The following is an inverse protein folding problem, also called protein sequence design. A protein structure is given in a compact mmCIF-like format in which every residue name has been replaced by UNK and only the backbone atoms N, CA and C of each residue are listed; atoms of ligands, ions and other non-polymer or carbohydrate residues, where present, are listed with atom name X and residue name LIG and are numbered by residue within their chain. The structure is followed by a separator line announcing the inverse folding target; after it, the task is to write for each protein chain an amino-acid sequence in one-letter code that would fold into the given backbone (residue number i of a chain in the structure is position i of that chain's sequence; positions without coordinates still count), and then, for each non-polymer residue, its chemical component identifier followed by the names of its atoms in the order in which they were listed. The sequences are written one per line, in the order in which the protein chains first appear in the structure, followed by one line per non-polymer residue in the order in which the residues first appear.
data_IF_586067717895
#
_entry.id   IF_586067717895
#
_cell.length_a   1.000
_cell.length_b   1.000
_cell.length_c   1.000
_cell.angle_alpha   90.00
_cell.angle_beta   90.00
_cell.angle_gamma   90.00
#
_symmetry.space_group_name_H-M   'P 1'
#
loop_
_entity.id
_entity.type
_entity.pdbx_description
1 polymer ?
#
# COMPACT_ATOMS: atom_id res chain seq x y z
N UNK A 1 -65.28 17.99 -58.58
CA UNK A 1 -64.01 17.42 -58.77
C UNK A 1 -62.62 17.65 -57.67
N UNK A 2 -63.17 17.59 -56.54
CA UNK A 2 -61.88 17.93 -54.78
C UNK A 2 -61.04 16.73 -54.98
N UNK A 3 -60.02 17.39 -54.98
CA UNK A 3 -58.63 16.14 -54.15
C UNK A 3 -58.27 16.70 -52.80
N UNK A 4 -58.20 15.43 -52.69
CA UNK A 4 -58.27 15.69 -51.56
C UNK A 4 -56.31 14.93 -50.79
N UNK A 5 -56.01 16.24 -50.19
CA UNK A 5 -54.50 16.16 -49.78
C UNK A 5 -54.17 15.65 -48.37
N UNK A 6 -53.71 14.02 -48.17
CA UNK A 6 -53.62 13.29 -47.24
C UNK A 6 -52.26 14.25 -46.91
N UNK A 7 -52.07 14.51 -45.46
CA UNK A 7 -51.50 15.05 -44.46
C UNK A 7 -50.23 13.91 -43.81
N UNK A 8 -49.23 13.57 -44.00
CA UNK A 8 -48.27 12.56 -43.14
C UNK A 8 -48.14 13.16 -41.89
N UNK A 9 -48.13 12.13 -41.09
CA UNK A 9 -48.06 12.65 -39.62
C UNK A 9 -46.34 12.32 -39.41
N UNK A 10 -45.68 13.08 -39.38
CA UNK A 10 -44.51 12.77 -38.89
C UNK A 10 -44.33 12.70 -37.43
N UNK A 11 -43.93 11.72 -36.77
CA UNK A 11 -43.92 11.14 -35.59
C UNK A 11 -42.17 11.36 -34.93
N UNK A 12 -41.59 12.30 -34.70
CA UNK A 12 -40.59 12.82 -33.89
C UNK A 12 -40.61 11.55 -32.90
N UNK A 13 -39.60 10.51 -33.21
CA UNK A 13 -38.93 9.78 -31.86
C UNK A 13 -38.43 10.84 -30.93
N UNK A 14 -38.73 11.01 -29.66
CA UNK A 14 -37.74 11.67 -28.61
C UNK A 14 -37.08 10.64 -28.52
N UNK A 15 -35.69 10.07 -29.08
CA UNK A 15 -34.72 9.69 -27.88
C UNK A 15 -34.68 10.03 -26.68
N UNK A 16 -35.31 9.20 -25.56
CA UNK A 16 -34.89 9.85 -24.23
C UNK A 16 -32.86 9.36 -24.21
N UNK A 17 -32.49 10.59 -23.45
CA UNK A 17 -31.50 11.01 -23.44
C UNK A 17 -31.16 10.00 -21.92
N UNK A 18 -30.20 8.89 -22.06
CA UNK A 18 -29.42 8.07 -21.16
C UNK A 18 -28.69 8.91 -20.32
N UNK A 19 -28.79 8.77 -19.06
CA UNK A 19 -28.17 9.33 -18.13
C UNK A 19 -26.53 9.05 -18.31
N UNK A 20 -25.76 9.88 -18.59
CA UNK A 20 -24.32 9.79 -18.74
C UNK A 20 -24.16 9.69 -16.99
N UNK A 21 -23.71 8.53 -16.48
CA UNK A 21 -23.39 8.53 -14.91
C UNK A 21 -21.73 9.16 -15.12
N UNK A 22 -21.75 10.13 -14.71
CA UNK A 22 -20.35 10.95 -14.09
C UNK A 22 -19.35 9.92 -13.80
N UNK A 23 -18.61 9.29 -13.92
CA UNK A 23 -17.50 8.50 -14.02
C UNK A 23 -16.60 9.16 -13.36
N UNK A 24 -16.53 9.40 -11.71
CA UNK A 24 -16.29 10.15 -10.61
C UNK A 24 -14.18 9.40 -11.05
N UNK A 25 -14.00 10.16 -10.95
CA UNK A 25 -12.00 10.02 -11.57
C UNK A 25 -12.13 9.36 -9.95
N UNK A 26 -11.11 8.03 -10.49
CA UNK A 26 -10.90 7.17 -9.11
C UNK A 26 -9.84 7.98 -7.92
N UNK A 27 -10.04 7.88 -7.18
CA UNK A 27 -9.51 8.39 -6.19
C UNK A 27 -7.76 7.89 -6.02
N UNK A 28 -6.90 8.90 -6.10
CA UNK A 28 -5.13 8.29 -6.49
C UNK A 28 -5.07 7.57 -5.30
N UNK A 29 -4.77 5.89 -5.95
CA UNK A 29 -4.61 5.28 -5.06
C UNK A 29 -3.93 5.40 -3.72
N UNK A 30 -3.59 4.85 -2.46
CA UNK A 30 -2.97 4.91 -1.33
C UNK A 30 -1.43 4.63 -1.87
N UNK A 31 -0.62 5.56 -0.90
CA UNK A 31 1.00 5.75 -1.43
C UNK A 31 1.40 5.14 0.05
N UNK A 32 1.92 4.03 -0.04
CA UNK A 32 2.72 3.27 1.11
C UNK A 32 4.32 3.74 1.57
N UNK A 33 4.98 4.32 2.12
CA UNK A 33 6.31 4.29 1.94
C UNK A 33 6.55 3.08 2.90
N UNK A 34 8.19 2.95 2.63
CA UNK A 34 8.93 1.46 2.64
C UNK A 34 10.13 1.69 2.90
N UNK A 35 10.33 1.24 4.10
CA UNK A 35 12.00 1.84 4.20
C UNK A 35 12.24 -0.24 4.94
N UNK A 36 13.36 -0.39 4.44
CA UNK A 36 14.04 -2.10 5.02
C UNK A 36 15.63 -1.58 5.68
N UNK A 37 15.78 -1.63 7.31
CA UNK A 37 16.91 -1.25 7.80
C UNK A 37 17.93 -2.86 8.29
N UNK A 38 16.85 -4.01 7.78
CA UNK A 38 16.55 -5.31 8.52
C UNK A 38 18.17 -6.43 7.44
N UNK A 39 18.95 -6.99 7.95
CA UNK A 39 19.81 -8.11 7.41
C UNK A 39 18.76 -8.82 6.51
N UNK A 40 19.58 -9.39 5.70
CA UNK A 40 19.42 -10.08 4.61
C UNK A 40 18.07 -10.75 4.74
N UNK A 41 17.74 -11.77 5.64
CA UNK A 41 16.71 -12.22 6.07
C UNK A 41 14.98 -11.54 5.93
N UNK A 42 15.66 -10.27 6.54
CA UNK A 42 14.87 -9.11 7.11
C UNK A 42 14.43 -8.74 5.22
N UNK A 43 15.29 -8.41 4.16
CA UNK A 43 15.03 -8.16 2.89
C UNK A 43 13.85 -8.52 2.23
N UNK A 44 13.69 -10.22 2.55
CA UNK A 44 12.78 -11.29 2.13
C UNK A 44 11.52 -11.20 2.44
N UNK A 45 11.09 -10.71 3.62
CA UNK A 45 10.02 -10.23 4.21
C UNK A 45 9.41 -9.26 3.72
N UNK A 46 10.46 -8.00 3.47
CA UNK A 46 10.25 -6.54 2.71
C UNK A 46 9.46 -7.06 1.34
N UNK A 47 10.64 -7.53 0.69
CA UNK A 47 9.69 -8.09 -0.80
C UNK A 47 8.39 -8.66 -0.89
N UNK A 48 8.02 -9.55 0.33
CA UNK A 48 7.08 -9.66 0.18
C UNK A 48 5.68 -8.98 0.72
N UNK A 49 5.99 -8.10 1.91
CA UNK A 49 4.94 -7.36 2.17
C UNK A 49 4.91 -6.11 0.48
N UNK A 50 6.00 -5.28 0.67
CA UNK A 50 5.68 -4.90 -0.78
C UNK A 50 5.57 -5.93 -2.21
N UNK A 51 5.40 -6.74 -2.59
CA UNK A 51 4.51 -7.40 -3.40
C UNK A 51 3.37 -7.80 -3.17
N UNK A 52 2.80 -7.91 -1.99
CA UNK A 52 1.40 -7.51 -1.26
C UNK A 52 0.71 -6.88 -1.40
N UNK A 53 0.98 -5.54 -0.85
CA UNK A 53 0.57 -4.13 -1.19
C UNK A 53 0.56 -3.34 -2.13
N UNK A 54 1.76 -4.07 -3.50
CA UNK A 54 1.37 -3.46 -4.53
C UNK A 54 0.10 -4.30 -5.94
N UNK A 55 0.04 -5.93 -5.00
CA UNK A 55 -1.29 -6.71 -6.05
C UNK A 55 -2.20 -6.45 -5.27
N UNK A 56 -2.59 -5.47 -3.97
CA UNK A 56 -3.94 -4.96 -3.41
C UNK A 56 -4.00 -3.44 -3.86
N UNK A 57 -2.91 -2.90 -4.81
CA UNK A 57 -3.22 -1.46 -5.66
C UNK A 57 -2.82 -0.72 -4.86
N UNK A 58 -2.13 -0.52 -3.90
CA UNK A 58 -1.15 0.48 -3.02
C UNK A 58 -0.19 0.78 -3.90
N UNK A 59 0.06 2.28 -4.20
CA UNK A 59 1.16 2.59 -4.37
C UNK A 59 2.66 2.51 -3.78
N UNK A 60 3.61 2.26 -4.08
CA UNK A 60 5.10 2.14 -3.14
C UNK A 60 5.64 3.64 -3.52
N UNK A 61 5.59 4.39 -2.55
CA UNK A 61 6.79 5.80 -2.08
C UNK A 61 8.15 5.44 -1.74
N UNK A 62 9.20 6.50 -2.25
CA UNK A 62 10.21 6.06 -1.64
C UNK A 62 10.75 7.28 -0.89
N UNK A 63 9.68 7.97 -0.19
CA UNK A 63 9.94 9.21 0.74
C UNK A 63 8.89 8.95 1.74
N UNK A 64 9.14 9.85 2.55
CA UNK A 64 7.92 9.48 4.02
C UNK A 64 7.26 10.35 3.58
N UNK A 65 7.26 11.62 3.46
CA UNK A 65 6.36 13.08 3.45
C UNK A 65 5.53 12.47 2.30
N UNK A 66 5.15 12.39 1.56
CA UNK A 66 4.71 11.58 0.04
C UNK A 66 3.69 10.43 0.68
N UNK A 67 3.90 9.77 1.66
CA UNK A 67 3.06 8.43 1.62
C UNK A 67 1.93 9.06 2.83
N UNK A 68 1.12 7.99 2.68
CA UNK A 68 -0.26 8.32 3.60
C UNK A 68 0.18 7.20 4.69
N UNK A 69 0.98 6.51 4.46
CA UNK A 69 1.31 5.46 5.28
C UNK A 69 2.85 5.21 5.27
N UNK A 70 3.84 4.90 6.62
CA UNK A 70 5.53 3.91 6.73
C UNK A 70 5.13 3.23 6.71
N UNK A 71 5.93 1.76 6.86
CA UNK A 71 6.06 0.70 6.99
C UNK A 71 7.58 0.97 6.81
N UNK A 72 8.30 0.27 8.39
CA UNK A 72 9.73 0.12 8.67
C UNK A 72 10.01 -1.07 9.31
N UNK A 73 10.66 -1.74 8.69
CA UNK A 73 11.32 -3.11 9.09
C UNK A 73 12.26 -2.80 9.70
N UNK A 74 12.46 -3.00 10.52
CA UNK A 74 13.70 -3.08 11.83
C UNK A 74 14.51 -4.11 11.91
N UNK A 75 15.84 -3.81 12.33
CA UNK A 75 16.53 -4.38 13.14
C UNK A 75 16.42 -5.01 14.11
N UNK A 76 16.76 -5.51 14.71
CA UNK A 76 16.82 -5.89 16.54
C UNK A 76 17.53 -6.51 16.96
N UNK A 77 18.68 -7.12 16.07
CA UNK A 77 20.01 -8.28 16.27
C UNK A 77 21.50 -7.28 17.60
N UNK A 78 21.75 -6.60 16.89
CA UNK A 78 22.82 -5.69 18.03
C UNK A 78 21.95 -4.03 18.17
N UNK A 79 22.69 -4.18 19.09
CA UNK A 79 22.64 -2.95 19.23
C UNK A 79 22.43 -1.28 18.77
N UNK A 80 23.54 -0.94 17.61
CA UNK A 80 23.80 -0.34 17.06
C UNK A 80 22.37 -0.30 15.74
N UNK A 81 22.17 -1.36 15.43
CA UNK A 81 21.18 -1.70 14.44
C UNK A 81 19.77 -1.34 15.14
N UNK A 82 19.70 -1.09 16.62
CA UNK A 82 18.62 -1.07 17.40
C UNK A 82 18.40 0.79 17.54
N UNK A 83 19.25 1.14 17.68
CA UNK A 83 19.55 2.69 17.70
C UNK A 83 18.54 3.06 16.28
N UNK A 84 19.56 2.71 15.26
CA UNK A 84 19.34 3.26 13.81
C UNK A 84 18.05 2.77 13.65
N UNK A 85 17.15 1.35 14.13
CA UNK A 85 15.93 1.68 13.65
C UNK A 85 15.32 2.80 14.57
N UNK A 86 15.22 2.93 16.26
CA UNK A 86 14.34 3.94 16.32
C UNK A 86 14.55 5.39 15.72
N UNK A 87 15.99 5.41 15.64
CA UNK A 87 16.22 7.00 14.62
C UNK A 87 15.11 7.52 13.34
N UNK A 88 15.38 6.11 12.86
CA UNK A 88 14.59 6.07 11.40
C UNK A 88 12.93 5.88 11.98
N UNK A 89 12.00 5.45 13.06
CA UNK A 89 11.11 5.10 13.08
C UNK A 89 10.45 6.55 13.74
N UNK A 90 11.86 7.32 14.60
CA UNK A 90 11.35 8.82 14.63
C UNK A 90 11.43 9.69 14.03
N UNK A 91 12.36 9.67 13.10
CA UNK A 91 12.16 10.50 11.59
C UNK A 91 10.67 10.84 10.62
N UNK A 92 10.61 9.05 10.49
CA UNK A 92 8.80 8.30 9.70
C UNK A 92 8.04 9.48 10.63
N UNK A 93 7.81 9.27 12.18
CA UNK A 93 6.84 9.92 12.21
C UNK A 93 6.81 11.40 12.21
N UNK A 94 8.20 12.29 12.63
CA UNK A 94 8.27 13.35 12.15
C UNK A 94 7.89 14.06 10.77
N UNK A 95 8.11 13.04 10.01
CA UNK A 95 7.82 13.45 8.73
C UNK A 95 6.02 13.21 7.74
N UNK A 96 5.67 12.15 8.59
CA UNK A 96 4.45 11.52 8.17
C UNK A 96 3.64 11.36 9.45
N UNK A 97 4.25 10.99 10.28
CA UNK A 97 2.79 10.88 11.20
C UNK A 97 2.42 9.29 11.73
N UNK A 98 2.24 8.67 10.49
CA UNK A 98 1.64 7.46 10.15
C UNK A 98 2.52 6.40 10.51
N UNK A 99 2.88 5.25 11.56
CA UNK A 99 3.97 4.58 10.97
C UNK A 99 3.54 3.30 11.80
N UNK A 100 3.99 2.20 10.92
CA UNK A 100 3.97 0.74 11.45
C UNK A 100 5.02 0.13 11.03
N UNK A 101 5.45 -0.43 12.41
CA UNK A 101 7.12 -1.10 13.03
C UNK A 101 7.01 -2.53 12.56
N UNK A 102 7.74 -3.50 11.47
CA UNK A 102 7.95 -4.75 11.43
C UNK A 102 9.30 -5.12 11.84
N UNK A 103 9.55 -6.37 11.75
CA UNK A 103 11.13 -6.85 11.55
C UNK A 103 11.45 -7.23 13.21
N UNK A 104 12.38 -7.95 13.24
CA UNK A 104 13.20 -8.47 14.73
C UNK A 104 13.04 -7.15 15.76
N UNK A 105 12.88 -6.11 15.70
CA UNK A 105 12.95 -4.64 16.65
C UNK A 105 10.76 -5.23 17.28
N UNK A 106 10.31 -5.35 15.90
CA UNK A 106 8.99 -5.29 16.92
C UNK A 106 8.52 -7.04 17.72
N UNK A 107 9.50 -7.90 17.31
CA UNK A 107 9.58 -8.88 18.68
C UNK A 107 10.15 -8.44 20.11
N UNK A 108 10.54 -7.08 20.12
CA UNK A 108 10.84 -6.11 21.40
C UNK A 108 9.98 -5.30 21.47
N UNK A 109 8.40 -5.38 21.16
CA UNK A 109 7.56 -4.57 21.11
C UNK A 109 7.58 -3.62 22.10
N UNK A 110 7.60 -3.58 23.26
CA UNK A 110 7.89 -2.97 24.54
C UNK A 110 9.13 -1.39 24.25
N UNK A 111 10.24 -1.83 23.83
CA UNK A 111 11.03 -0.83 23.47
C UNK A 111 10.78 0.09 22.61
N UNK A 112 10.09 -0.31 21.13
CA UNK A 112 9.58 0.74 20.30
C UNK A 112 8.14 1.15 20.89
N UNK A 113 7.34 1.03 22.08
CA UNK A 113 6.26 1.98 22.44
C UNK A 113 6.83 2.20 23.09
N UNK A 114 7.87 1.98 24.33
CA UNK A 114 7.94 2.78 25.05
C UNK A 114 9.33 4.25 24.78
N UNK A 115 9.53 4.04 23.10
CA UNK A 115 10.38 5.18 23.04
C UNK A 115 9.45 6.18 21.81
N UNK A 116 8.76 5.03 21.13
CA UNK A 116 7.65 5.72 20.35
C UNK A 116 6.44 5.42 20.61
N UNK A 117 5.41 6.23 21.54
CA UNK A 117 4.58 5.85 21.51
C UNK A 117 2.88 6.23 20.63
N UNK A 118 3.75 6.73 19.71
CA UNK A 118 2.88 7.27 18.37
C UNK A 118 2.93 6.23 17.31
N UNK A 119 3.68 5.15 17.49
CA UNK A 119 3.77 4.08 16.51
C UNK A 119 1.94 3.53 16.19
N UNK A 120 1.76 3.50 15.64
CA UNK A 120 0.09 2.62 14.92
C UNK A 120 0.19 1.05 15.39
N UNK A 121 0.79 0.69 14.78
CA UNK A 121 1.35 -0.74 14.97
C UNK A 121 2.39 -1.67 15.29
N UNK A 122 2.79 -2.33 15.83
CA UNK A 122 4.09 -3.15 15.84
C UNK A 122 3.76 -4.63 15.62
N UNK A 123 4.39 -5.04 14.78
CA UNK A 123 4.58 -6.47 14.62
C UNK A 123 6.25 -7.56 14.61
N UNK A 124 5.97 -8.24 14.54
CA UNK A 124 7.44 -9.19 14.85
C UNK A 124 7.83 -9.56 12.98
N UNK A 125 9.06 -10.17 13.04
CA UNK A 125 9.81 -10.75 11.72
C UNK A 125 8.29 -11.90 11.35
N UNK A 126 8.27 -11.58 10.00
CA UNK A 126 7.52 -12.70 9.37
C UNK A 126 6.12 -13.06 9.21
N UNK A 127 5.54 -11.63 10.11
CA UNK A 127 4.26 -11.28 10.33
C UNK A 127 3.84 -10.47 8.90
N UNK A 128 3.94 -10.48 7.39
CA UNK A 128 3.43 -10.23 6.72
C UNK A 128 2.00 -9.33 6.87
N UNK A 129 1.26 -10.79 7.54
CA UNK A 129 -0.80 -10.92 7.56
C UNK A 129 -0.99 -9.83 8.29
N UNK A 130 0.08 -9.91 9.65
CA UNK A 130 -0.76 -8.91 10.56
C UNK A 130 -0.11 -7.37 9.98
N UNK A 131 1.09 -6.82 9.32
CA UNK A 131 1.31 -6.02 8.42
C UNK A 131 0.19 -5.10 7.69
N UNK A 132 0.03 -6.41 6.96
CA UNK A 132 -1.18 -6.22 5.83
C UNK A 132 -2.65 -5.50 6.43
N UNK A 133 -2.30 -6.27 7.37
CA UNK A 133 -4.26 -6.15 8.29
C UNK A 133 -3.55 -4.84 9.17
N UNK A 134 -2.44 -4.53 9.78
CA UNK A 134 -2.83 -3.03 9.90
C UNK A 134 -2.68 -1.91 8.97
N UNK A 135 -1.85 -2.12 7.78
CA UNK A 135 -2.27 -1.39 6.96
C UNK A 135 -3.86 -1.12 6.23
N UNK A 136 -4.68 -2.09 6.41
CA UNK A 136 -5.72 -1.77 5.80
C UNK A 136 -6.78 -1.16 7.11
N UNK A 137 -5.72 -1.50 8.46
CA UNK A 137 -7.16 -0.68 9.18
C UNK A 137 -6.70 0.99 9.22
N UNK A 138 -5.67 1.28 8.76
CA UNK A 138 -5.24 2.95 8.54
C UNK A 138 -5.89 3.26 6.87
N UNK A 139 -5.56 2.15 6.28
CA UNK A 139 -5.96 2.99 4.80
C UNK A 139 -7.03 2.15 3.81
N UNK A 140 -8.02 2.64 3.27
CA UNK A 140 -9.01 1.83 1.92
C UNK A 140 -7.94 0.99 1.09
N UNK A 141 -8.58 -0.51 0.96
CA UNK A 141 -7.94 -0.51 -0.01
C UNK A 141 -8.44 -0.67 -1.53
N UNK A 142 -7.65 -0.20 -2.18
CA UNK A 142 -7.78 0.62 -2.93
C UNK A 142 -8.08 -0.20 -4.23
N UNK A 143 -8.07 -1.64 -4.43
CA UNK A 143 -8.33 -2.29 -5.68
C UNK A 143 -8.81 -3.70 -5.13
N UNK A 144 -9.65 -4.44 -5.80
CA UNK A 144 -9.73 -5.53 -5.60
C UNK A 144 -8.69 -6.70 -6.34
N UNK A 145 -8.10 -7.21 -5.64
CA UNK A 145 -7.40 -8.27 -5.75
C UNK A 145 -7.23 -9.68 -6.80
N UNK A 146 -8.37 -9.51 -7.05
CA UNK A 146 -9.18 -10.40 -8.29
C UNK A 146 -8.87 -9.75 -9.71
N UNK A 147 -8.96 -8.26 -10.02
CA UNK A 147 -8.99 -7.87 -11.17
C UNK A 147 -7.10 -7.57 -11.29
N UNK A 148 -6.90 -7.62 -10.62
CA UNK A 148 -5.30 -7.58 -11.05
C UNK A 148 -4.24 -8.49 -10.87
N UNK A 149 -3.58 -8.55 -12.22
CA UNK A 149 -2.41 -9.50 -12.16
C UNK A 149 -0.96 -9.44 -11.73
N UNK A 150 -0.95 -10.11 -10.31
CA UNK A 150 0.47 -9.69 -9.89
C UNK A 150 1.89 -10.18 -10.88
N UNK A 151 2.58 -9.14 -11.11
CA UNK A 151 3.86 -9.85 -11.98
C UNK A 151 4.28 -11.01 -11.27
N UNK A 152 4.50 -12.06 -12.22
CA UNK A 152 5.08 -13.33 -11.85
C UNK A 152 6.11 -13.69 -10.84
N UNK A 153 7.19 -12.47 -11.02
CA UNK A 153 8.61 -11.82 -10.86
C UNK A 153 8.02 -11.37 -9.39
N UNK A 154 7.28 -10.97 -8.82
CA UNK A 154 6.99 -10.38 -7.83
C UNK A 154 7.42 -9.19 -7.57
N UNK A 155 7.98 -7.96 -6.62
CA UNK A 155 8.92 -7.33 -6.02
C UNK A 155 10.14 -7.67 -5.42
N UNK A 156 11.55 -7.57 -5.94
CA UNK A 156 12.73 -8.73 -6.04
C UNK A 156 13.78 -6.66 -5.33
N UNK A 157 14.16 -6.46 -4.09
CA UNK A 157 15.12 -6.11 -3.69
C UNK A 157 16.15 -5.76 -4.22
N UNK A 158 17.22 -6.96 -4.06
CA UNK A 158 18.21 -7.28 -4.51
C UNK A 158 18.53 -7.47 -5.99
N UNK A 159 19.46 -7.07 -6.26
CA UNK A 159 20.02 -7.02 -7.57
C UNK A 159 20.04 -8.38 -8.43
N UNK A 160 20.26 -8.22 -9.89
CA UNK A 160 19.45 -9.15 -10.26
C UNK A 160 20.20 -10.22 -10.85
N UNK A 161 21.37 -10.14 -9.63
CA UNK A 161 22.77 -11.58 -10.31
C UNK A 161 22.02 -12.58 -9.33
N UNK A 162 21.49 -12.07 -7.94
CA UNK A 162 21.69 -12.71 -6.62
C UNK A 162 20.00 -12.73 -6.14
N UNK A 163 19.87 -13.74 -5.37
CA UNK A 163 18.60 -13.97 -4.25
C UNK A 163 18.64 -14.03 -3.37
N UNK A 164 17.98 -13.78 -1.75
CA UNK A 164 17.83 -14.47 -0.55
C UNK A 164 17.01 -15.47 -0.74
N UNK A 165 17.04 -16.77 -0.41
CA UNK A 165 16.58 -18.11 -0.18
C UNK A 165 16.23 -17.85 1.63
N UNK A 166 15.03 -18.11 1.76
CA UNK A 166 14.57 -18.24 3.34
C UNK A 166 13.92 -19.28 3.79
N UNK A 167 14.98 -20.40 4.17
CA UNK A 167 14.83 -21.73 4.85
C UNK A 167 14.31 -21.43 6.25
#
# INVERSE_FOLDING_TARGET
MKTAKTKAADARRTAAAVPKKQRTRPKAAPKVGFVSLGCPKALVDSERILTQLRAEGYLISPSYENADLVVVNTCGFIDSAVEESLDAIGEALDENGKVIVTGCLGAKGSIVKDTHPRVLAVTGPHATDEVMQAVHDHLKKPHDPYTDLIPPQGIKLTPRHYAYLKI
#
